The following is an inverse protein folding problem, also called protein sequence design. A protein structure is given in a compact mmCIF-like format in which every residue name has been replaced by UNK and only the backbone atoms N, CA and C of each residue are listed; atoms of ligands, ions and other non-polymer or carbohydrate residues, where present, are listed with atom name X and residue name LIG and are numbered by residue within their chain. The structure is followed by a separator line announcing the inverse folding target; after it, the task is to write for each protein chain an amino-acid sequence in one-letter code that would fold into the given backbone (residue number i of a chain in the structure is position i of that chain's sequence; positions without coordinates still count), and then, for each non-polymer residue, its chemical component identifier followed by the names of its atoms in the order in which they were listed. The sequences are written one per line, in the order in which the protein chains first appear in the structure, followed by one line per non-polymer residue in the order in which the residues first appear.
data_IF_408141872177
#
_entry.id   IF_408141872177
#
_cell.length_a   1.000
_cell.length_b   1.000
_cell.length_c   1.000
_cell.angle_alpha   90.00
_cell.angle_beta   90.00
_cell.angle_gamma   90.00
#
_symmetry.space_group_name_H-M   'P 1'
#
loop_
_entity.id
_entity.type
_entity.pdbx_description
1 polymer ?
#
# COMPACT_ATOMS: atom_id res chain seq x y z
N UNK A 1 -7.89 -10.49 3.52
CA UNK A 1 -7.56 -10.68 2.25
C UNK A 1 -6.98 -11.50 1.59
N UNK A 2 -6.24 -12.61 0.51
CA UNK A 2 -5.84 -13.51 -0.11
C UNK A 2 -3.89 -12.76 0.05
N UNK A 3 -4.11 -11.71 -1.11
CA UNK A 3 -2.73 -11.63 -0.46
C UNK A 3 -1.66 -11.04 0.52
N UNK A 4 -2.58 -10.84 1.55
CA UNK A 4 -2.29 -10.60 3.31
C UNK A 4 -1.34 -11.97 3.82
N UNK A 5 -2.45 -13.31 3.13
CA UNK A 5 -1.57 -14.22 3.46
C UNK A 5 -0.51 -14.86 2.84
N UNK A 6 -0.29 -14.13 1.32
CA UNK A 6 0.46 -14.45 0.52
C UNK A 6 2.18 -13.58 0.85
N UNK A 7 1.77 -12.51 1.45
CA UNK A 7 2.66 -11.27 2.19
C UNK A 7 3.52 -12.27 3.37
N UNK A 8 2.34 -13.14 4.32
CA UNK A 8 2.48 -13.51 5.21
C UNK A 8 3.56 -14.98 5.68
N UNK A 9 2.64 -15.37 4.64
CA UNK A 9 3.64 -16.97 4.76
C UNK A 9 5.16 -16.66 3.84
N UNK A 10 5.51 -15.58 3.50
CA UNK A 10 6.83 -15.08 2.61
C UNK A 10 7.55 -15.11 3.30
N UNK A 11 6.95 -13.82 4.56
CA UNK A 11 7.97 -13.72 5.79
C UNK A 11 8.04 -14.26 7.41
N UNK A 12 7.06 -15.96 7.23
CA UNK A 12 7.90 -17.28 7.42
C UNK A 12 8.96 -17.68 7.18
N UNK A 13 8.33 -17.68 5.97
CA UNK A 13 9.32 -18.63 5.22
C UNK A 13 10.98 -17.89 5.60
N UNK A 14 11.48 -16.54 5.02
CA UNK A 14 12.20 -15.90 5.36
C UNK A 14 12.90 -15.97 6.84
N UNK A 15 12.11 -15.80 7.57
CA UNK A 15 12.32 -15.99 9.23
C UNK A 15 13.02 -17.67 9.41
N UNK A 16 12.36 -18.51 8.72
CA UNK A 16 12.59 -19.89 9.43
C UNK A 16 13.51 -20.59 8.32
N UNK A 17 13.83 -20.03 7.29
CA UNK A 17 14.84 -20.00 6.45
C UNK A 17 16.09 -19.35 5.83
N UNK A 18 16.18 -18.29 7.25
CA UNK A 18 16.51 -16.94 6.70
C UNK A 18 18.01 -17.29 6.73
N UNK A 19 18.61 -18.56 8.12
CA UNK A 19 20.00 -19.09 7.90
C UNK A 19 20.32 -19.82 6.25
N UNK A 20 19.38 -20.44 5.74
CA UNK A 20 19.73 -20.90 3.94
C UNK A 20 20.34 -19.43 2.82
N UNK A 21 19.64 -18.87 3.28
CA UNK A 21 19.43 -17.15 2.36
C UNK A 21 20.80 -16.47 2.49
N UNK A 22 21.41 -16.45 3.79
CA UNK A 22 22.25 -15.61 3.91
C UNK A 22 24.23 -16.42 4.15
N UNK A 23 23.89 -17.20 5.01
CA UNK A 23 24.86 -18.62 5.31
C UNK A 23 25.47 -19.03 4.10
N UNK A 24 26.94 -19.16 3.60
CA UNK A 24 27.68 -19.78 2.77
C UNK A 24 27.34 -21.25 2.43
N UNK A 25 27.15 -21.89 3.36
CA UNK A 25 27.10 -23.18 3.91
C UNK A 25 25.31 -23.80 3.82
N UNK A 26 25.04 -23.41 2.89
CA UNK A 26 23.45 -23.40 2.65
C UNK A 26 23.13 -24.49 1.29
N UNK A 27 22.77 -24.96 1.07
CA UNK A 27 22.12 -25.63 -0.10
C UNK A 27 21.62 -25.13 -1.19
N UNK A 28 21.59 -23.44 -1.00
CA UNK A 28 21.16 -22.53 -2.05
C UNK A 28 22.03 -22.04 -2.51
N UNK A 29 22.09 -22.24 -4.36
CA UNK A 29 23.23 -21.51 -5.10
C UNK A 29 23.03 -19.77 -4.80
N UNK A 30 23.92 -18.81 -5.32
CA UNK A 30 24.42 -17.71 -5.06
C UNK A 30 23.17 -16.97 -5.59
N UNK A 31 22.76 -17.38 -7.17
CA UNK A 31 21.67 -16.94 -7.50
C UNK A 31 20.19 -16.89 -6.94
N UNK A 32 20.13 -18.65 -6.48
CA UNK A 32 18.74 -18.51 -5.81
C UNK A 32 18.91 -17.78 -4.22
N UNK A 33 19.62 -17.39 -3.78
CA UNK A 33 19.72 -16.63 -2.39
C UNK A 33 19.45 -14.93 -2.89
N UNK A 34 20.07 -14.95 -4.08
CA UNK A 34 19.36 -13.28 -4.39
C UNK A 34 18.19 -13.11 -4.81
N UNK A 35 17.28 -14.46 -5.76
CA UNK A 35 15.85 -13.97 -5.85
C UNK A 35 15.22 -14.07 -4.90
N UNK A 36 15.64 -15.25 -3.93
CA UNK A 36 14.91 -15.44 -2.67
C UNK A 36 14.85 -14.13 -1.41
N UNK A 37 16.46 -13.37 -1.11
CA UNK A 37 16.63 -12.23 -0.89
C UNK A 37 15.38 -10.96 -1.27
N UNK A 38 15.74 -10.79 -2.56
CA UNK A 38 15.20 -9.63 -3.57
C UNK A 38 13.88 -9.82 -3.78
N UNK A 39 13.13 -10.83 -4.12
CA UNK A 39 11.62 -11.61 -4.78
C UNK A 39 10.69 -10.72 -4.03
N UNK A 40 11.23 -10.65 -2.13
CA UNK A 40 10.05 -10.30 -1.68
C UNK A 40 10.27 -8.59 -1.37
N UNK A 41 11.13 -8.02 -2.00
CA UNK A 41 11.48 -5.95 -1.91
C UNK A 41 10.38 -5.48 -2.14
N UNK A 42 9.05 -5.70 -3.68
CA UNK A 42 8.18 -5.45 -3.75
C UNK A 42 7.17 -5.00 -2.71
N UNK A 43 6.83 -6.36 -1.91
CA UNK A 43 6.20 -6.14 -0.96
C UNK A 43 6.35 -5.31 0.12
N UNK A 44 7.91 -5.28 0.36
CA UNK A 44 9.03 -4.46 1.72
C UNK A 44 8.04 -2.98 1.38
N UNK A 45 8.28 -2.46 -0.11
CA UNK A 45 7.97 -1.26 -0.63
C UNK A 45 6.91 -0.87 -0.13
N UNK A 46 6.02 -2.10 -0.33
CA UNK A 46 4.56 -1.44 0.49
C UNK A 46 4.36 -1.81 2.03
N UNK A 47 5.48 -2.50 2.55
CA UNK A 47 5.05 -2.27 4.08
C UNK A 47 5.77 -0.90 4.92
N UNK A 48 6.83 -0.11 4.32
CA UNK A 48 7.60 1.11 4.18
C UNK A 48 6.64 2.27 3.99
N UNK A 49 5.72 1.70 2.75
CA UNK A 49 4.81 3.03 2.41
C UNK A 49 3.71 3.08 3.20
N UNK A 50 3.10 2.27 4.26
CA UNK A 50 2.52 2.49 5.30
C UNK A 50 2.98 3.08 6.49
N UNK A 51 4.24 2.59 6.51
CA UNK A 51 4.96 3.23 7.77
C UNK A 51 5.11 5.09 7.76
N UNK A 52 5.40 5.35 6.07
CA UNK A 52 6.08 6.97 5.61
C UNK A 52 4.27 7.73 5.43
N UNK A 53 3.14 7.05 5.34
CA UNK A 53 1.95 7.65 5.44
C UNK A 53 1.51 7.71 6.73
N UNK A 54 2.05 6.84 7.75
CA UNK A 54 1.28 7.28 9.19
C UNK A 54 2.38 8.31 9.55
N UNK A 55 3.45 8.57 9.42
CA UNK A 55 4.49 9.19 9.89
C UNK A 55 3.86 10.67 9.13
N UNK A 56 3.41 10.66 7.79
CA UNK A 56 2.85 11.97 7.01
C UNK A 56 1.79 12.18 7.65
N UNK A 57 1.21 11.28 8.38
CA UNK A 57 -0.54 11.81 8.99
C UNK A 57 -0.03 12.42 9.68
N UNK A 58 0.33 11.85 11.07
CA UNK A 58 0.94 12.56 12.03
C UNK A 58 1.66 13.86 12.10
N UNK A 59 3.14 13.81 11.07
CA UNK A 59 2.87 14.92 11.13
C UNK A 59 2.44 16.54 10.25
N UNK A 60 1.77 15.72 10.26
CA UNK A 60 0.32 16.73 8.41
C UNK A 60 -0.53 17.08 10.11
N UNK A 61 -0.70 16.39 10.88
CA UNK A 61 -1.41 16.76 12.56
C UNK A 61 -0.81 18.05 12.71
N UNK A 62 0.20 17.83 12.99
CA UNK A 62 1.84 18.45 14.14
C UNK A 62 1.43 19.51 12.89
N UNK A 63 1.54 19.89 11.98
CA UNK A 63 1.87 21.26 11.51
C UNK A 63 0.48 22.08 11.07
N UNK A 64 -0.69 21.13 11.21
CA UNK A 64 -1.93 22.12 11.23
C UNK A 64 -2.31 22.31 12.20
N UNK A 65 -2.29 21.53 13.54
CA UNK A 65 -2.62 21.78 14.87
C UNK A 65 -1.71 22.73 15.80
N UNK A 66 -0.15 22.71 15.38
CA UNK A 66 0.81 23.06 16.11
C UNK A 66 1.90 24.22 15.17
N UNK A 67 1.65 24.57 14.41
CA UNK A 67 2.39 25.26 13.11
C UNK A 67 3.90 25.77 13.77
N UNK A 68 4.22 26.30 14.75
CA UNK A 68 4.75 26.73 15.82
C UNK A 68 5.45 25.94 16.16
N UNK A 69 5.53 24.54 16.08
CA UNK A 69 6.53 23.62 16.67
C UNK A 69 6.76 22.78 15.49
N UNK A 70 5.64 22.36 14.24
CA UNK A 70 5.97 21.59 13.13
C UNK A 70 5.69 22.66 11.94
N UNK A 71 7.07 22.36 11.23
CA UNK A 71 7.78 22.86 9.82
C UNK A 71 7.72 22.17 9.11
N UNK A 72 7.24 22.84 7.33
CA UNK A 72 6.94 22.07 6.32
C UNK A 72 8.41 21.58 5.88
N UNK A 73 8.45 20.70 5.50
CA UNK A 73 9.43 19.68 4.89
C UNK A 73 10.18 20.74 4.08
N UNK A 74 11.63 20.59 3.93
CA UNK A 74 12.66 20.96 2.85
C UNK A 74 11.83 21.29 1.79
N UNK A 75 11.51 21.96 0.33
CA UNK A 75 11.77 21.65 -0.99
C UNK A 75 12.66 20.67 -1.47
N UNK A 76 13.85 20.29 -1.11
CA UNK A 76 14.91 19.60 -1.38
C UNK A 76 14.70 18.19 -0.85
N UNK A 77 13.78 17.69 -0.11
CA UNK A 77 13.33 16.46 0.17
C UNK A 77 12.09 16.53 -0.58
N UNK A 78 11.43 16.92 -1.09
CA UNK A 78 9.86 16.13 -1.49
C UNK A 78 10.24 16.52 -2.94
N UNK A 79 11.32 17.02 -3.70
CA UNK A 79 11.18 16.71 -5.03
C UNK A 79 11.67 15.31 -4.92
N UNK A 80 12.66 14.45 -4.98
CA UNK A 80 13.43 13.63 -4.91
C UNK A 80 11.98 12.09 -5.13
N UNK A 81 11.05 12.29 -4.10
CA UNK A 81 9.89 11.65 -3.46
C UNK A 81 9.03 11.65 -4.93
N UNK A 82 8.74 12.83 -5.06
CA UNK A 82 7.77 13.23 -5.79
C UNK A 82 8.26 12.76 -7.67
N UNK A 83 9.24 12.72 -7.59
CA UNK A 83 10.49 12.09 -8.88
C UNK A 83 9.99 9.86 -8.53
N UNK A 84 9.72 9.94 -7.37
CA UNK A 84 9.95 8.62 -7.44
C UNK A 84 8.62 8.00 -7.83
N UNK A 85 7.55 8.93 -7.42
CA UNK A 85 5.98 8.45 -7.14
C UNK A 85 6.10 8.43 -8.82
N UNK A 86 6.26 9.68 -9.60
CA UNK A 86 5.94 9.69 -10.92
C UNK A 86 6.69 8.34 -12.10
N UNK A 87 8.15 8.15 -11.17
CA UNK A 87 8.76 7.21 -12.58
C UNK A 87 7.62 6.02 -12.22
N UNK A 88 7.65 5.66 -10.31
CA UNK A 88 6.59 4.06 -10.32
C UNK A 88 5.72 3.88 -10.99
N UNK A 89 5.06 5.29 -11.52
CA UNK A 89 3.95 4.98 -11.92
C UNK A 89 4.22 4.61 -13.61
N UNK A 90 5.13 5.60 -14.16
CA UNK A 90 4.88 5.26 -15.17
C UNK A 90 6.19 3.61 -15.46
N UNK A 91 6.96 3.23 -15.18
CA UNK A 91 7.52 2.00 -15.17
C UNK A 91 6.83 0.98 -15.02
N UNK A 92 5.54 1.38 -13.97
CA UNK A 92 4.48 0.37 -13.51
C UNK A 92 3.52 0.14 -15.38
N UNK A 93 3.32 0.91 -15.54
CA UNK A 93 2.47 0.84 -16.54
C UNK A 93 2.78 0.80 -17.95
N UNK A 94 4.31 0.82 -18.04
CA UNK A 94 5.02 0.59 -19.56
C UNK A 94 5.70 -0.37 -19.29
N UNK A 95 5.91 -1.48 -17.94
CA UNK A 95 6.42 -2.42 -17.70
C UNK A 95 5.19 -3.80 -18.29
N UNK A 96 3.91 -3.22 -17.46
CA UNK A 96 2.81 -3.75 -17.71
C UNK A 96 2.53 -3.95 -19.08
N UNK A 97 2.58 -2.71 -19.80
CA UNK A 97 2.02 -3.18 -21.50
C UNK A 97 3.39 -4.06 -21.79
N UNK A 98 4.73 -3.90 -21.76
CA UNK A 98 5.34 -4.51 -22.53
C UNK A 98 5.59 -6.05 -22.25
N UNK A 99 4.94 -6.33 -21.23
CA UNK A 99 4.72 -7.92 -20.66
C UNK A 99 3.40 -8.68 -20.63
N UNK A 100 2.07 -7.53 -20.65
CA UNK A 100 0.98 -8.29 -20.92
C UNK A 100 0.65 -7.54 -22.22
N UNK A 101 -0.36 -8.43 -23.25
CA UNK A 101 -0.87 -7.98 -23.88
C UNK A 101 -2.61 -7.64 -23.58
N UNK A 102 -2.48 -6.27 -23.58
CA UNK A 102 -3.78 -6.25 -23.22
C UNK A 102 -4.47 -4.59 -23.57
N UNK A 103 -6.21 -3.86 -23.45
CA UNK A 103 -6.49 -3.01 -23.62
C UNK A 103 -6.19 -1.74 -22.51
N UNK A 104 -5.59 -0.57 -22.89
CA UNK A 104 -5.37 0.55 -21.90
C UNK A 104 -6.24 0.69 -21.06
N UNK A 105 -7.84 0.22 -20.69
CA UNK A 105 -8.63 0.20 -19.94
C UNK A 105 -8.56 -1.13 -19.31
N UNK A 106 -7.74 -2.30 -19.32
CA UNK A 106 -7.63 -3.39 -18.30
C UNK A 106 -6.04 -2.98 -17.79
N UNK A 107 -4.82 -2.36 -18.18
CA UNK A 107 -3.82 -1.84 -17.87
C UNK A 107 -3.86 -0.93 -17.21
N UNK A 108 -5.21 0.09 -16.99
CA UNK A 108 -5.49 1.13 -15.49
C UNK A 108 -5.98 0.30 -14.40
N UNK A 109 -7.18 -0.08 -14.54
CA UNK A 109 -7.90 -1.47 -13.75
C UNK A 109 -7.23 -2.72 -13.26
N UNK A 110 -6.10 -2.98 -13.66
CA UNK A 110 -5.00 -3.59 -13.02
C UNK A 110 -4.02 -2.94 -12.16
N UNK A 111 -3.60 -1.67 -12.67
CA UNK A 111 -3.23 -1.21 -11.73
C UNK A 111 -3.53 -0.45 -10.83
N UNK A 112 -5.36 -0.11 -10.97
CA UNK A 112 -6.07 0.23 -9.44
C UNK A 112 -6.51 -1.21 -8.44
N UNK A 113 -6.85 -2.14 -9.14
CA UNK A 113 -6.76 -3.25 -8.23
C UNK A 113 -5.28 -3.70 -7.87
N UNK A 114 -4.18 -3.33 -8.11
CA UNK A 114 -2.94 -3.95 -7.84
C UNK A 114 -2.47 -2.88 -6.60
N UNK A 115 -2.73 -1.77 -6.26
CA UNK A 115 -2.81 -0.49 -5.51
C UNK A 115 -3.68 -0.76 -4.52
N UNK A 116 -4.92 -1.39 -4.57
CA UNK A 116 -5.81 -2.03 -3.60
C UNK A 116 -5.75 -3.02 -2.48
N UNK A 117 -4.43 -3.21 -2.93
CA UNK A 117 -3.90 -4.24 -2.14
C UNK A 117 -2.77 -4.55 -1.05
N UNK A 118 -2.22 -2.96 -1.21
CA UNK A 118 -0.66 -2.68 -0.53
C UNK A 118 -1.06 -2.43 0.85
N UNK A 119 -2.19 -2.45 1.31
CA UNK A 119 -2.51 -2.10 2.57
C UNK A 119 -2.05 -3.19 3.09
N UNK A 120 -3.25 -4.26 2.46
CA UNK A 120 -3.49 -5.60 3.28
C UNK A 120 -2.16 -6.47 2.85
N UNK A 121 -1.37 -6.34 1.55
CA UNK A 121 0.02 -6.66 1.77
C UNK A 121 1.12 -6.58 3.09
N UNK A 122 1.19 -5.26 3.17
CA UNK A 122 1.66 -4.28 4.55
C UNK A 122 1.36 -5.37 5.51
N UNK A 123 0.09 -5.25 5.99
CA UNK A 123 -0.64 -6.12 7.53
C UNK A 123 0.65 -7.28 7.20
N UNK A 124 0.40 -7.91 5.97
CA UNK A 124 1.07 -9.20 5.88
C UNK A 124 2.68 -9.48 6.12
N UNK A 125 3.27 -8.43 6.00
CA UNK A 125 4.48 -8.32 6.16
C UNK A 125 4.38 -8.39 7.80
N UNK A 126 4.21 -6.86 8.46
CA UNK A 126 4.58 -6.56 9.64
C UNK A 126 3.73 -7.59 10.76
N UNK A 127 2.69 -8.45 10.49
CA UNK A 127 2.11 -9.78 11.21
C UNK A 127 2.95 -10.90 10.83
N UNK A 128 3.42 -10.95 9.59
CA UNK A 128 4.31 -11.61 8.76
C UNK A 128 5.92 -11.90 9.59
N UNK A 129 6.20 -11.05 10.21
CA UNK A 129 7.26 -10.96 10.79
C UNK A 129 7.30 -10.64 12.41
N UNK A 130 5.79 -10.35 12.90
CA UNK A 130 6.10 -10.06 14.32
C UNK A 130 5.78 -11.61 14.67
N UNK A 131 4.74 -12.67 14.05
CA UNK A 131 4.28 -13.63 14.95
C UNK A 131 4.86 -14.81 14.81
N UNK A 132 4.41 -15.82 15.35
CA UNK A 132 5.34 -16.84 15.25
C UNK A 132 4.57 -17.57 14.44
N UNK A 133 3.84 -18.13 14.71
CA UNK A 133 2.70 -18.83 13.36
C UNK A 133 1.63 -18.06 12.80
N UNK A 134 1.09 -18.85 11.61
CA UNK A 134 -0.11 -18.22 11.20
C UNK A 134 -1.33 -19.45 11.34
N UNK A 135 -2.35 -18.61 11.51
CA UNK A 135 -3.88 -18.94 11.56
C UNK A 135 -3.98 -19.13 9.76
N UNK A 136 -4.63 -20.07 9.25
CA UNK A 136 -4.93 -20.33 8.14
C UNK A 136 -6.57 -19.73 7.51
N UNK A 137 -7.10 -18.24 8.60
CA UNK A 137 -8.14 -17.88 8.21
C UNK A 137 -8.75 -18.32 6.51
N UNK A 138 -9.55 -19.04 6.53
CA UNK A 138 -10.43 -19.18 4.95
C UNK A 138 -10.93 -18.15 4.30
N UNK A 139 -10.60 -17.69 3.35
CA UNK A 139 -11.56 -16.26 2.87
C UNK A 139 -13.25 -16.82 2.99
N UNK A 140 -14.13 -16.22 3.67
CA UNK A 140 -15.26 -16.47 3.31
C UNK A 140 -16.04 -16.05 2.13
N UNK A 141 -16.28 -16.88 0.98
CA UNK A 141 -16.98 -16.94 -0.22
C UNK A 141 -18.30 -16.53 -0.17
N UNK A 142 -18.82 -15.61 -1.24
CA UNK A 142 -19.95 -15.25 -1.28
C UNK A 142 -21.10 -15.87 -0.53
N UNK A 143 -21.12 -17.18 -1.26
CA UNK A 143 -22.32 -18.14 -1.02
C UNK A 143 -22.42 -18.96 0.09
N UNK A 144 -21.39 -18.74 1.27
CA UNK A 144 -21.81 -19.54 2.06
C UNK A 144 -22.02 -18.07 3.46
N UNK A 145 -22.13 -16.77 2.99
CA UNK A 145 -22.12 -16.17 4.05
C UNK A 145 -23.63 -15.56 4.04
N UNK A 146 -24.15 -15.76 5.35
CA UNK A 146 -25.89 -15.39 5.93
C UNK A 146 -26.36 -14.09 5.92
N UNK A 147 -25.53 -13.19 5.80
CA UNK A 147 -25.93 -11.89 5.95
C UNK A 147 -24.86 -11.35 4.65
N UNK A 148 -25.56 -10.41 3.69
CA UNK A 148 -24.18 -9.13 2.90
C UNK A 148 -24.14 -8.49 3.60
N UNK A 149 -22.40 -8.70 3.93
CA UNK A 149 -21.74 -7.51 4.78
C UNK A 149 -21.67 -6.44 4.31
N UNK A 150 -21.75 -4.65 5.20
CA UNK A 150 -21.17 -3.54 4.30
C UNK A 150 -20.21 -4.15 3.10
N UNK A 151 -20.63 -2.86 2.22
CA UNK A 151 -18.80 -3.14 1.29
C UNK A 151 -17.66 -2.52 1.21
N UNK A 152 -17.79 -2.23 2.76
CA UNK A 152 -16.52 -1.41 2.85
C UNK A 152 -16.10 -2.17 4.33
N UNK A 153 -16.87 -3.06 5.10
CA UNK A 153 -16.57 -3.86 5.97
C UNK A 153 -15.31 -4.55 5.77
N UNK A 154 -14.62 -5.46 5.17
CA UNK A 154 -13.61 -5.97 4.66
C UNK A 154 -12.40 -5.17 4.51
N UNK A 155 -12.89 -3.68 4.16
CA UNK A 155 -11.76 -2.25 3.96
C UNK A 155 -11.56 -1.89 4.76
N UNK A 156 -12.04 -1.71 6.11
CA UNK A 156 -11.96 -0.80 7.27
C UNK A 156 -11.17 0.10 7.78
N UNK A 157 -9.99 -0.83 7.64
CA UNK A 157 -8.52 0.38 7.78
C UNK A 157 -8.18 1.29 6.56
N UNK A 158 -8.22 0.55 5.10
CA UNK A 158 -8.28 1.33 4.07
C UNK A 158 -9.27 2.58 4.17
N UNK A 159 -10.45 2.32 4.74
CA UNK A 159 -11.42 3.64 4.69
C UNK A 159 -11.14 4.38 5.92
N UNK A 160 -10.44 3.85 6.81
CA UNK A 160 -9.78 4.95 7.91
C UNK A 160 -8.34 5.71 7.52
N UNK A 161 -7.59 4.81 6.65
CA UNK A 161 -6.71 5.79 6.39
C UNK A 161 -6.85 6.79 5.01
N UNK A 162 -7.85 5.96 4.29
CA UNK A 162 -8.02 7.34 3.33
C UNK A 162 -8.48 8.29 3.66
N UNK A 163 -9.66 8.44 4.96
CA UNK A 163 -10.41 9.56 5.64
C UNK A 163 -9.02 10.59 6.29
N UNK A 164 -8.85 9.76 6.95
CA UNK A 164 -7.04 10.38 7.57
C UNK A 164 -6.48 11.64 6.68
N UNK A 165 -6.03 10.77 5.67
CA UNK A 165 -5.42 11.53 4.65
C UNK A 165 -5.90 12.63 3.65
N UNK A 166 -7.14 12.64 3.32
CA UNK A 166 -8.18 13.61 3.11
C UNK A 166 -8.14 14.63 4.00
N UNK A 167 -8.75 14.17 5.20
CA UNK A 167 -8.63 14.84 6.18
C UNK A 167 -7.53 15.91 5.98
N UNK A 168 -6.27 15.41 5.80
CA UNK A 168 -4.92 16.25 5.93
C UNK A 168 -4.52 16.99 5.22
N UNK A 169 -4.92 16.32 3.89
CA UNK A 169 -4.87 17.13 2.69
C UNK A 169 -6.26 18.31 2.89
N UNK A 170 -6.86 18.18 3.14
CA UNK A 170 -8.17 19.10 3.66
C UNK A 170 -7.25 20.19 4.88
N UNK A 171 -7.01 19.91 5.53
CA UNK A 171 -6.32 20.51 6.79
C UNK A 171 -4.87 21.66 6.32
N UNK A 172 -4.34 20.71 5.06
CA UNK A 172 -2.92 21.68 4.50
C UNK A 172 -3.41 22.90 3.55
N UNK A 173 -4.79 21.96 2.72
CA UNK A 173 -5.28 23.28 2.01
C UNK A 173 -6.13 24.48 2.60
N UNK A 174 -6.61 24.47 4.04
CA UNK A 174 -7.49 25.07 4.64
C UNK A 174 -6.59 26.02 5.57
N UNK A 175 -4.95 25.54 5.50
CA UNK A 175 -3.99 26.26 6.15
C UNK A 175 -2.93 27.48 5.42
N UNK A 176 -2.11 27.85 6.53
CA UNK A 176 -1.45 28.98 5.70
C UNK A 176 -0.95 27.95 5.18
N UNK A 177 -0.35 26.82 4.72
CA UNK A 177 0.71 26.15 4.16
C UNK A 177 0.85 26.07 2.66
N UNK A 178 -0.51 26.16 2.13
CA UNK A 178 -0.81 27.01 0.58
C UNK A 178 -0.30 27.67 0.37
N UNK A 179 -0.03 28.60 0.67
CA UNK A 179 0.75 30.01 0.34
C UNK A 179 2.46 29.54 -0.35
N UNK A 180 3.00 28.51 0.40
CA UNK A 180 4.48 28.10 0.55
C UNK A 180 4.50 27.02 -0.70
N UNK A 181 5.56 27.01 -1.52
CA UNK A 181 5.86 25.74 -2.82
C UNK A 181 5.82 24.21 -1.61
N UNK A 182 6.59 24.29 -0.69
CA UNK A 182 6.77 23.14 -0.03
C UNK A 182 5.84 22.75 0.41
N UNK A 183 4.41 23.63 1.06
CA UNK A 183 2.95 22.97 0.81
C UNK A 183 2.08 22.67 -0.20
N UNK A 184 2.29 22.79 -0.70
CA UNK A 184 1.69 22.30 -2.54
C UNK A 184 2.43 21.05 -2.56
N UNK A 185 3.35 20.89 -2.46
CA UNK A 185 4.72 19.58 -3.13
C UNK A 185 3.69 18.71 -1.96
N UNK A 186 3.43 19.15 -0.66
CA UNK A 186 3.51 18.17 0.83
C UNK A 186 2.02 17.29 0.54
N UNK A 187 0.76 18.39 -0.17
CA UNK A 187 -0.21 18.15 -0.59
C UNK A 187 -0.23 17.29 -1.27
N UNK A 188 0.33 17.14 -2.41
CA UNK A 188 0.60 16.51 -3.77
C UNK A 188 1.13 14.97 -3.37
N UNK A 189 1.88 14.98 -2.59
CA UNK A 189 2.52 13.63 -1.87
C UNK A 189 1.28 13.14 -0.93
N UNK A 190 0.38 13.56 -0.14
CA UNK A 190 -0.54 13.18 0.47
C UNK A 190 -1.43 12.91 -0.64
N UNK A 191 -1.86 13.52 -1.28
CA UNK A 191 -3.03 12.98 -2.52
C UNK A 191 -2.68 11.93 -3.02
N UNK A 192 -0.88 11.22 -3.28
CA UNK A 192 -0.45 10.35 -3.61
C UNK A 192 -0.56 9.02 -2.97
N UNK A 193 0.00 9.41 -2.07
CA UNK A 193 -0.36 8.36 -0.99
C UNK A 193 -1.86 7.80 -0.78
N UNK A 194 -2.73 8.47 -0.74
CA UNK A 194 -4.02 8.41 -0.91
C UNK A 194 -4.64 7.20 -2.09
N UNK A 195 -4.03 7.10 -3.25
CA UNK A 195 -4.38 6.37 -4.28
C UNK A 195 -4.74 4.98 -3.67
N UNK A 196 -3.26 4.40 -3.17
CA UNK A 196 -3.73 2.83 -2.60
C UNK A 196 -4.83 2.84 -1.93
N UNK A 197 -5.06 3.43 -1.43
CA UNK A 197 -6.44 3.45 0.26
C UNK A 197 -8.20 3.84 -0.68
N UNK A 198 -7.86 4.91 -1.83
CA UNK A 198 -8.61 4.96 -2.89
C UNK A 198 -8.75 3.67 -3.53
N UNK A 199 -8.38 3.44 -3.90
CA UNK A 199 -8.01 2.14 -4.77
C UNK A 199 -8.51 0.68 -4.32
N UNK A 200 -8.69 0.80 -2.86
CA UNK A 200 -9.06 -0.55 -2.04
C UNK A 200 -10.27 -0.18 -2.01
N UNK A 201 -10.96 1.17 -2.20
CA UNK A 201 -12.25 1.61 -1.77
C UNK A 201 -12.68 1.25 -3.16
N UNK A 202 -12.55 1.29 -3.84
CA UNK A 202 -13.22 1.45 -5.38
C UNK A 202 -13.08 -0.19 -5.88
N UNK A 203 -12.22 -1.07 -5.52
CA UNK A 203 -12.33 -2.52 -5.19
C UNK A 203 -13.65 -3.11 -4.74
N UNK A 204 -13.53 -2.41 -3.65
CA UNK A 204 -14.60 -3.16 -2.40
C UNK A 204 -15.93 -2.77 -3.10
N UNK A 205 -15.94 -1.13 -3.50
CA UNK A 205 -17.75 -1.28 -4.45
C UNK A 205 -17.75 -1.74 -5.63
N UNK A 206 -17.07 -2.26 -6.00
CA UNK A 206 -17.23 -2.99 -7.04
C UNK A 206 -17.68 -4.38 -6.93
N UNK A 207 -16.52 -4.73 -6.60
CA UNK A 207 -16.75 -6.22 -5.93
C UNK A 207 -18.46 -6.25 -4.96
N UNK A 208 -18.72 -4.68 -4.03
CA UNK A 208 -20.22 -5.00 -3.74
C UNK A 208 -20.99 -5.04 -4.76
N UNK A 209 -21.05 -4.20 -5.72
CA UNK A 209 -21.89 -4.09 -6.99
C UNK A 209 -22.40 -5.19 -7.83
N UNK A 210 -21.18 -5.58 -8.14
CA UNK A 210 -20.84 -7.10 -8.81
C UNK A 210 -21.83 -8.57 -8.19
N UNK A 211 -21.82 -8.47 -6.74
CA UNK A 211 -22.59 -9.25 -5.72
C UNK A 211 -24.16 -9.35 -5.81
N UNK A 212 -24.18 -7.56 -5.89
CA UNK A 212 -26.47 -7.40 -5.85
C UNK A 212 -26.63 -7.81 -7.63
N UNK A 213 -25.96 -8.24 -8.42
CA UNK A 213 -26.38 -8.22 -9.64
C UNK A 213 -26.26 -10.00 -10.13
N UNK A 214 -25.84 -10.60 -8.92
CA UNK A 214 -25.76 -12.02 -9.13
C UNK A 214 -26.92 -12.67 -8.66
N UNK A 215 -28.06 -11.94 -7.93
CA UNK A 215 -29.01 -12.19 -7.05
C UNK A 215 -30.34 -11.53 -7.70
#
# INVERSE_FOLDING_TARGET
SQRYRWAFGAMQIMKARFGWMTRKDSPLSRGQKFHFLTGWFSWFADALHLVFTMMAIVWTIGMVGWPKYFTLPMELFLIPIIGFIISKAVFGIVLYRKRVPCSWYDTIMASIASMGLSHAIARGIFLGLWKKKGEFVRTAKSRRMSSKPSAFSSVREELLMFIALVGCVVGMVSSSAMQYTEGKLWIAILAAQAIPYASALIGAWVAHRSNDKAD
#
